data_IF_729181691517
#
_entry.id   IF_729181691517
#
_cell.length_a   1.000
_cell.length_b   1.000
_cell.length_c   1.000
_cell.angle_alpha   90.00
_cell.angle_beta   90.00
_cell.angle_gamma   90.00
#
_symmetry.space_group_name_H-M   'P 1'
#
loop_
_entity.id
_entity.type
_entity.pdbx_description
1 polymer ?
#
# COMPACT_ATOMS: atom_id res chain seq x y z
N UNK A 1 5.26 3.13 15.50
CA UNK A 1 5.15 3.52 17.55
C UNK A 1 3.76 2.73 17.80
N UNK A 2 2.84 2.99 16.69
CA UNK A 2 1.49 2.53 17.48
C UNK A 2 1.44 1.35 17.27
N UNK A 3 2.14 0.42 16.29
CA UNK A 3 1.85 -0.89 16.65
C UNK A 3 2.92 -1.78 17.98
N UNK A 4 3.55 -0.94 18.04
CA UNK A 4 4.47 -1.42 19.27
C UNK A 4 3.65 -1.46 20.71
N UNK A 5 2.97 -0.22 20.35
CA UNK A 5 2.34 0.23 21.81
C UNK A 5 1.35 -0.51 21.61
N UNK A 6 0.56 -1.46 20.71
CA UNK A 6 -0.81 -2.22 20.77
C UNK A 6 0.13 -3.68 21.20
N UNK A 7 1.43 -3.85 20.47
CA UNK A 7 1.56 -5.40 21.20
C UNK A 7 1.53 -5.15 22.47
N UNK A 8 2.48 -4.49 23.43
CA UNK A 8 2.70 -4.39 24.68
C UNK A 8 1.99 -4.09 25.49
N UNK A 9 0.74 -2.84 25.14
CA UNK A 9 0.60 -2.09 26.32
C UNK A 9 -1.36 -2.82 25.36
N UNK A 10 -1.58 -3.10 24.79
CA UNK A 10 -3.10 -3.83 23.97
C UNK A 10 -3.92 -2.13 23.99
N UNK A 11 -3.66 -1.40 23.91
CA UNK A 11 -4.18 -0.06 24.17
C UNK A 11 -5.44 0.37 23.31
N UNK A 12 -5.26 0.02 22.12
CA UNK A 12 -6.15 -0.36 21.24
C UNK A 12 -7.47 -1.17 21.54
N UNK A 13 -6.94 -2.70 22.23
CA UNK A 13 -8.17 -3.41 22.31
C UNK A 13 -8.65 -2.95 23.59
N UNK A 14 -8.15 -2.49 24.76
CA UNK A 14 -9.43 -2.17 25.54
C UNK A 14 -9.83 -0.75 25.36
N UNK A 15 -9.54 0.19 24.79
CA UNK A 15 -10.73 1.26 24.24
C UNK A 15 -11.85 0.66 23.15
N UNK A 16 -11.34 -0.36 22.49
CA UNK A 16 -12.43 -0.96 21.50
C UNK A 16 -13.30 -2.09 21.96
N UNK A 17 -13.03 -2.39 23.07
CA UNK A 17 -13.84 -3.08 23.81
C UNK A 17 -13.34 -4.68 23.62
N UNK A 18 -12.69 -4.88 22.35
CA UNK A 18 -11.74 -6.48 22.05
C UNK A 18 -10.61 -5.95 20.63
N UNK A 19 -9.99 -7.03 21.04
CA UNK A 19 -8.61 -7.43 19.85
C UNK A 19 -9.31 -7.32 18.60
N UNK A 20 -10.40 -7.54 17.77
CA UNK A 20 -11.06 -7.72 16.43
C UNK A 20 -11.82 -6.42 16.25
N UNK A 21 -12.15 -5.43 17.15
CA UNK A 21 -12.55 -4.42 16.90
C UNK A 21 -11.92 -3.07 17.03
N UNK A 22 -10.73 -3.35 17.77
CA UNK A 22 -9.27 -2.30 17.90
C UNK A 22 -8.56 -2.81 16.43
N UNK A 23 -8.59 -3.95 15.91
CA UNK A 23 -7.72 -4.56 14.24
C UNK A 23 -8.50 -3.55 13.44
N UNK A 24 -10.06 -3.83 13.62
CA UNK A 24 -11.30 -2.71 12.37
C UNK A 24 -11.14 -1.65 12.67
N UNK A 25 -10.90 -0.81 13.73
CA UNK A 25 -10.22 0.46 13.92
C UNK A 25 -9.46 0.76 13.19
N UNK A 26 -8.01 -0.17 13.66
CA UNK A 26 -6.39 0.61 12.98
C UNK A 26 -6.44 0.24 11.61
N UNK A 27 -7.69 -0.77 10.91
CA UNK A 27 -7.83 -0.71 9.81
C UNK A 27 -8.27 0.58 9.31
N UNK A 28 -9.51 1.23 9.55
CA UNK A 28 -9.85 2.11 8.86
C UNK A 28 -9.17 3.26 9.03
N UNK A 29 -8.47 3.25 10.03
CA UNK A 29 -7.43 4.48 10.47
C UNK A 29 -6.42 4.38 9.10
N UNK A 30 -5.90 3.01 9.15
CA UNK A 30 -4.79 3.02 8.00
C UNK A 30 -5.27 2.92 6.49
N UNK A 31 -6.31 2.98 5.94
CA UNK A 31 -7.13 2.66 5.25
C UNK A 31 -7.34 4.03 4.40
N UNK A 32 -8.06 4.64 5.55
CA UNK A 32 -8.55 6.86 5.37
C UNK A 32 -6.85 7.49 5.15
N UNK A 33 -5.77 7.23 6.00
CA UNK A 33 -4.46 7.41 6.06
C UNK A 33 -4.01 7.30 4.92
N UNK A 34 -4.17 6.21 3.79
CA UNK A 34 -4.24 5.72 2.42
C UNK A 34 -4.43 6.67 1.32
N UNK A 35 -5.91 6.69 1.80
CA UNK A 35 -6.67 7.75 0.96
C UNK A 35 -6.23 8.97 1.22
N UNK A 36 -5.88 9.66 1.73
CA UNK A 36 -5.44 10.64 2.11
C UNK A 36 -4.33 11.09 1.44
N UNK A 37 -3.24 10.42 1.65
CA UNK A 37 -1.85 10.00 1.31
C UNK A 37 -2.08 10.06 -0.36
N UNK A 38 -2.78 9.34 -0.71
CA UNK A 38 -3.08 9.60 -2.51
C UNK A 38 -3.55 10.61 -2.71
N UNK A 39 -4.68 11.05 -2.51
CA UNK A 39 -5.07 12.42 -2.35
C UNK A 39 -4.25 13.70 -2.47
N UNK A 40 -3.46 13.51 -1.55
CA UNK A 40 -2.43 14.14 -1.41
C UNK A 40 -1.18 14.75 -2.71
N UNK A 41 -0.85 12.88 -2.88
CA UNK A 41 -0.04 13.22 -4.12
C UNK A 41 -0.72 13.09 -5.50
N UNK A 42 -1.95 13.00 -5.84
CA UNK A 42 -2.31 13.89 -6.85
C UNK A 42 -2.49 14.98 -6.59
N UNK A 43 -2.69 15.74 -5.76
CA UNK A 43 -2.96 17.26 -5.96
C UNK A 43 -1.35 18.10 -6.25
N UNK A 44 -0.37 17.44 -5.43
CA UNK A 44 0.97 17.45 -5.42
C UNK A 44 1.47 17.17 -7.06
N UNK A 45 0.54 16.49 -7.68
CA UNK A 45 1.43 16.45 -8.42
C UNK A 45 0.55 17.31 -10.47
N UNK A 46 -0.63 18.10 -9.65
CA UNK A 46 -1.27 18.43 -10.71
C UNK A 46 -0.09 20.22 -10.59
N UNK A 47 0.24 20.49 -9.54
CA UNK A 47 0.73 21.80 -9.41
C UNK A 47 2.53 21.33 -10.39
N UNK A 48 2.63 20.22 -10.41
CA UNK A 48 4.36 20.37 -11.47
C UNK A 48 3.90 20.07 -12.81
N UNK A 49 5.15 20.39 -13.50
CA UNK A 49 5.13 20.85 -14.67
C UNK A 49 5.28 19.17 -15.31
N UNK A 50 4.51 19.45 -16.94
CA UNK A 50 4.93 18.26 -17.61
C UNK A 50 5.61 17.78 -18.37
N UNK A 51 6.52 16.74 -18.15
CA UNK A 51 8.21 16.44 -18.81
C UNK A 51 7.49 16.32 -20.09
N UNK A 52 8.44 16.71 -20.97
CA UNK A 52 8.22 16.79 -22.77
C UNK A 52 8.80 15.26 -22.84
N UNK A 53 9.69 14.62 -22.21
CA UNK A 53 9.86 13.37 -22.48
C UNK A 53 8.49 11.94 -21.72
N UNK A 54 8.48 12.68 -20.72
CA UNK A 54 7.12 11.92 -20.67
C UNK A 54 6.05 11.91 -21.09
N UNK A 55 5.67 13.01 -21.78
CA UNK A 55 4.63 13.49 -22.49
C UNK A 55 4.37 12.28 -23.47
N UNK A 56 4.26 11.28 -24.02
CA UNK A 56 4.05 10.30 -25.09
C UNK A 56 2.82 9.38 -24.60
N UNK A 57 2.05 9.04 -25.76
CA UNK A 57 1.34 8.14 -25.49
C UNK A 57 1.87 7.02 -25.12
N UNK A 58 3.33 6.31 -25.14
CA UNK A 58 3.44 5.26 -25.02
C UNK A 58 4.21 4.93 -23.42
N UNK A 59 4.40 6.09 -22.98
CA UNK A 59 4.03 6.47 -21.61
C UNK A 59 3.05 6.25 -20.97
N UNK A 60 1.65 7.19 -21.68
CA UNK A 60 0.36 7.12 -20.75
C UNK A 60 -0.03 5.62 -20.89
N UNK A 61 -0.11 4.61 -22.25
CA UNK A 61 -0.02 3.23 -22.26
C UNK A 61 0.38 2.65 -21.24
N UNK A 62 1.86 3.29 -20.91
CA UNK A 62 2.76 1.91 -19.47
C UNK A 62 1.72 2.71 -18.65
N UNK A 63 1.65 3.91 -18.47
CA UNK A 63 1.06 4.23 -17.09
C UNK A 63 -0.20 3.37 -16.49
N UNK A 64 -1.05 3.37 -17.56
CA UNK A 64 -2.10 2.34 -17.48
C UNK A 64 -2.31 1.00 -17.45
N UNK A 65 -1.34 0.47 -17.62
CA UNK A 65 -0.99 -0.91 -17.41
C UNK A 65 -0.17 -1.37 -16.24
N UNK A 66 0.41 -0.46 -15.94
CA UNK A 66 1.14 -0.63 -14.44
C UNK A 66 0.11 -0.17 -13.16
N UNK A 67 -0.80 0.79 -13.65
CA UNK A 67 -1.76 0.72 -12.26
C UNK A 67 -2.85 0.18 -12.17
N UNK A 68 -3.00 -0.93 -13.68
CA UNK A 68 -3.77 -1.96 -13.14
C UNK A 68 -3.52 -2.83 -12.99
N UNK A 69 -2.40 -3.34 -13.29
CA UNK A 69 -1.42 -4.34 -12.56
C UNK A 69 -1.00 -4.12 -11.41
N UNK A 70 -1.12 -3.05 -10.74
CA UNK A 70 -1.03 -2.68 -9.56
C UNK A 70 -2.07 -2.70 -8.20
N UNK A 71 -3.44 -2.51 -9.51
CA UNK A 71 -4.13 -2.29 -8.40
C UNK A 71 -4.91 -3.81 -8.17
N UNK A 72 -4.29 -4.51 -9.31
CA UNK A 72 -4.53 -6.41 -9.33
C UNK A 72 -4.02 -6.93 -8.35
N UNK A 73 -2.54 -6.42 -7.78
CA UNK A 73 -1.99 -6.95 -6.63
C UNK A 73 -2.40 -6.69 -5.15
N UNK A 74 -2.88 -5.29 -5.53
CA UNK A 74 -3.48 -5.19 -4.03
C UNK A 74 -4.66 -5.45 -3.64
N UNK A 75 -5.62 -5.72 -4.36
CA UNK A 75 -6.95 -5.95 -4.51
C UNK A 75 -6.95 -7.33 -3.92
N UNK A 76 -6.46 -8.02 -4.91
CA UNK A 76 -6.34 -9.46 -4.94
C UNK A 76 -5.52 -10.10 -3.61
N UNK A 77 -4.34 -9.46 -3.10
CA UNK A 77 -3.84 -9.46 -1.71
C UNK A 77 -4.33 -9.57 -0.54
N UNK A 78 -5.17 -7.91 -0.59
CA UNK A 78 -6.24 -8.11 0.29
C UNK A 78 -7.46 -8.76 0.35
N UNK A 79 -7.60 -9.44 -0.63
CA UNK A 79 -8.93 -10.35 -0.44
C UNK A 79 -8.77 -11.55 0.09
N UNK A 80 -6.99 -12.00 -0.06
CA UNK A 80 -6.61 -13.23 -0.07
C UNK A 80 -6.62 -13.31 1.43
N UNK A 81 -5.50 -12.39 2.24
CA UNK A 81 -5.41 -12.04 3.05
C UNK A 81 -6.79 -11.62 4.84
N UNK A 82 -7.77 -11.09 3.68
CA UNK A 82 -8.87 -10.42 4.72
C UNK A 82 -8.45 -9.18 5.23
N UNK A 83 -8.91 -8.36 6.15
CA UNK A 83 -8.98 -6.91 6.86
C UNK A 83 -8.01 -7.21 7.76
N UNK A 84 -8.14 -8.26 9.00
CA UNK A 84 -7.69 -8.69 9.94
C UNK A 84 -5.98 -9.06 9.25
N UNK A 85 -5.56 -9.75 8.19
CA UNK A 85 -4.88 -9.80 7.88
C UNK A 85 -3.45 -9.16 6.90
N UNK A 86 -4.57 -8.30 6.48
CA UNK A 86 -4.03 -6.79 5.81
C UNK A 86 -3.69 -5.85 6.54
N UNK A 87 -4.05 -5.56 8.25
CA UNK A 87 -3.70 -4.48 8.61
C UNK A 87 -3.27 -5.18 10.16
N UNK A 88 -2.30 -6.03 10.18
CA UNK A 88 -1.55 -6.06 11.41
C UNK A 88 -2.38 -6.69 12.63
N UNK A 89 -3.14 -7.47 12.28
CA UNK A 89 -3.91 -8.51 13.08
C UNK A 89 -3.59 -9.43 14.36
N UNK A 90 -2.10 -9.84 13.79
CA UNK A 90 -1.32 -10.44 14.61
C UNK A 90 -0.67 -9.59 16.08
N UNK A 91 -0.40 -8.09 15.72
CA UNK A 91 -0.72 -7.35 16.82
C UNK A 91 -1.69 -7.40 17.83
N UNK A 92 -2.98 -7.51 17.14
CA UNK A 92 -4.42 -7.67 18.18
C UNK A 92 -4.02 -9.32 18.04
N UNK A 93 -3.16 -10.11 18.20
CA UNK A 93 -3.56 -11.67 18.80
C UNK A 93 -4.06 -12.52 17.42
N UNK A 94 -4.52 -11.87 16.44
CA UNK A 94 -5.46 -12.11 15.41
C UNK A 94 -4.55 -13.13 14.43
N UNK A 95 -4.05 -14.43 14.56
CA UNK A 95 -3.27 -15.04 13.60
C UNK A 95 -3.60 -15.57 12.45
N UNK A 96 -3.31 -15.81 11.72
CA UNK A 96 -3.61 -16.99 10.23
C UNK A 96 -3.37 -17.70 10.49
N UNK A 97 -4.43 -18.54 9.91
CA UNK A 97 -4.04 -20.33 10.25
C UNK A 97 -2.72 -20.88 9.60
N UNK A 98 -2.55 -20.51 8.37
CA UNK A 98 -1.41 -20.52 7.65
C UNK A 98 -1.15 -19.32 6.63
N UNK A 99 0.23 -19.44 5.97
CA UNK A 99 0.13 -18.38 4.77
C UNK A 99 -0.19 -18.64 3.86
N UNK A 100 -1.08 -17.55 3.47
CA UNK A 100 -1.21 -17.36 1.93
C UNK A 100 -0.40 -17.60 0.40
N UNK A 101 -0.48 -18.86 -0.19
CA UNK A 101 0.45 -19.09 -1.03
C UNK A 101 0.14 -19.02 -2.49
N UNK A 102 -1.40 -18.64 -2.29
CA UNK A 102 -2.33 -18.18 -3.88
C UNK A 102 -1.84 -16.97 -4.30
N UNK A 103 -2.59 -16.93 -5.30
CA UNK A 103 -2.44 -15.63 -5.79
C UNK A 103 -2.92 -14.63 -5.38
N UNK A 104 -2.09 -13.52 -5.20
CA UNK A 104 -0.93 -12.83 -6.13
C UNK A 104 0.48 -12.98 -5.37
N UNK A 105 0.48 -14.23 -4.39
CA UNK A 105 1.89 -14.52 -3.42
C UNK A 105 2.21 -15.41 -4.35
N UNK A 106 1.87 -16.31 -4.96
CA UNK A 106 2.65 -17.50 -5.40
C UNK A 106 3.14 -16.70 -7.01
N UNK A 107 3.25 -15.47 -7.14
CA UNK A 107 3.69 -14.80 -8.33
C UNK A 107 4.72 -13.58 -7.76
N UNK A 108 4.29 -13.18 -6.67
CA UNK A 108 5.23 -12.13 -5.70
C UNK A 108 5.13 -12.26 -4.65
N UNK A 109 6.49 -12.19 -3.37
CA UNK A 109 6.32 -11.87 -1.98
C UNK A 109 5.48 -11.37 -1.58
N UNK A 110 5.38 -9.87 -2.09
CA UNK A 110 4.95 -8.48 -1.49
C UNK A 110 4.30 -7.94 -2.56
N UNK A 111 2.46 -8.78 -2.87
CA UNK A 111 2.00 -8.12 -3.66
C UNK A 111 1.55 -6.36 -3.48
N UNK A 112 1.20 -6.41 -2.41
CA UNK A 112 0.50 -5.16 -1.90
C UNK A 112 1.38 -3.75 -1.72
N UNK A 113 3.04 -4.03 -1.54
CA UNK A 113 4.02 -3.31 -1.64
C UNK A 113 4.32 -3.13 -3.18
N UNK A 114 4.62 -4.14 -4.05
CA UNK A 114 4.75 -3.98 -5.65
C UNK A 114 3.71 -3.32 -5.52
N UNK A 115 2.45 -3.48 -5.61
CA UNK A 115 1.24 -3.43 -6.24
C UNK A 115 0.93 -2.40 -5.86
N UNK A 116 1.20 -1.56 -4.65
CA UNK A 116 1.20 -0.12 -4.57
C UNK A 116 2.13 1.25 -5.81
N UNK A 117 3.32 0.75 -5.16
CA UNK A 117 4.63 1.07 -6.09
C UNK A 117 4.58 1.30 -7.06
N UNK A 118 3.73 0.19 -7.75
CA UNK A 118 3.17 0.54 -9.57
C UNK A 118 1.91 1.32 -9.71
N UNK A 119 1.35 1.36 -8.88
CA UNK A 119 0.03 2.50 -8.96
C UNK A 119 1.00 3.63 -9.01
N UNK A 120 2.12 4.25 -7.89
CA UNK A 120 2.40 5.34 -8.21
C UNK A 120 2.99 5.78 -9.35
N UNK A 121 4.05 4.84 -10.04
CA UNK A 121 4.73 4.52 -11.22
C UNK A 121 3.39 4.83 -12.31
N UNK A 122 2.13 3.88 -12.31
CA UNK A 122 1.31 4.15 -13.04
C UNK A 122 1.19 5.55 -13.09
N UNK A 123 0.21 5.95 -12.25
CA UNK A 123 0.08 7.20 -12.17
C UNK A 123 1.18 8.82 -12.78
N UNK A 124 2.29 8.58 -12.36
CA UNK A 124 3.13 9.45 -12.45
C UNK A 124 3.27 9.35 -14.05
N UNK A 125 3.56 7.88 -14.71
CA UNK A 125 3.72 8.06 -15.92
C UNK A 125 2.55 8.26 -16.84
N UNK A 126 1.16 8.65 -16.73
CA UNK A 126 0.06 9.03 -17.28
C UNK A 126 -0.23 10.13 -17.16
N UNK A 127 0.19 11.00 -15.73
CA UNK A 127 0.44 12.33 -16.04
C UNK A 127 1.68 12.91 -16.64
N UNK A 128 2.59 11.92 -17.11
CA UNK A 128 3.75 12.76 -17.18
C UNK A 128 4.42 13.34 -16.45
N UNK A 129 4.42 13.09 -15.39
CA UNK A 129 4.96 14.29 -14.41
C UNK A 129 6.53 13.51 -13.59
N UNK A 130 7.56 13.95 -13.90
CA UNK A 130 8.96 13.33 -13.19
C UNK A 130 8.94 13.78 -11.82
N UNK A 131 8.39 14.49 -11.24
CA UNK A 131 8.60 14.33 -9.97
C UNK A 131 7.68 13.20 -9.11
N UNK A 132 6.44 12.93 -10.09
CA UNK A 132 6.10 11.67 -9.54
C UNK A 132 6.99 9.99 -9.55
N UNK A 133 7.70 9.95 -10.66
CA UNK A 133 8.84 8.68 -10.64
C UNK A 133 9.48 9.51 -9.39
N UNK A 134 9.92 10.18 -9.11
CA UNK A 134 11.28 10.66 -7.49
C UNK A 134 9.86 9.67 -6.39
N UNK A 135 8.93 10.62 -6.01
CA UNK A 135 8.38 10.27 -5.14
C UNK A 135 7.75 8.51 -5.83
N UNK A 136 7.73 7.69 -6.44
CA UNK A 136 7.48 6.64 -6.68
C UNK A 136 8.72 5.63 -6.16
N UNK A 137 9.90 6.71 -6.71
CA UNK A 137 11.12 5.75 -6.21
C UNK A 137 11.62 5.83 -4.63
N UNK A 138 10.96 6.97 -4.04
CA UNK A 138 11.12 7.26 -2.40
C UNK A 138 10.11 6.12 -1.98
N UNK A 139 9.12 5.88 -2.46
CA UNK A 139 7.84 4.69 -1.82
C UNK A 139 8.40 3.48 -2.01
N UNK A 140 9.14 3.19 -3.56
CA UNK A 140 10.00 1.88 -3.45
C UNK A 140 11.01 1.65 -2.33
N UNK A 141 11.74 2.52 -2.09
CA UNK A 141 12.75 2.88 -1.22
C UNK A 141 12.40 2.19 0.93
N UNK A 142 10.84 3.10 0.79
CA UNK A 142 10.47 2.81 2.37
C UNK A 142 10.09 1.90 2.44
N UNK A 143 9.43 0.99 1.46
CA UNK A 143 9.12 -0.69 0.99
C UNK A 143 9.93 -1.34 1.74
N UNK A 144 10.59 -1.40 0.36
CA UNK A 144 12.43 -2.05 0.55
C UNK A 144 12.70 -2.17 2.22
N UNK A 145 12.94 -0.98 3.27
CA UNK A 145 13.11 -0.96 4.38
C UNK A 145 12.32 -1.46 5.49
N UNK A 146 11.12 -1.30 4.83
CA UNK A 146 10.39 -1.99 5.71
C UNK A 146 10.02 -3.26 5.71
N UNK A 147 10.22 -4.15 4.57
CA UNK A 147 10.74 -5.08 3.92
C UNK A 147 11.32 -5.83 5.10
N UNK A 148 12.96 -5.46 4.88
CA UNK A 148 14.14 -5.57 5.41
C UNK A 148 13.70 -6.09 6.88
N UNK A 149 12.98 -4.90 7.81
CA UNK A 149 12.36 -4.93 9.23
C UNK A 149 11.82 -6.34 10.00
N UNK A 150 10.66 -6.62 8.21
CA UNK A 150 9.39 -8.15 8.31
C UNK A 150 10.02 -8.92 7.56
N UNK A 151 10.85 -9.13 7.44
CA UNK A 151 11.75 -10.75 7.04
C UNK A 151 12.91 -11.17 7.58
#
# INVERSE_FOLDING_TARGET
MMLLIEYYTKFLTKISGGAKNGCYLLAVTIFSLGIFRDYLFHEALKDQIISPFLDSFNFKYAGVGFFAIGNVLVLSSMFALGVTGTYLGDYFGILMKERVTGFPFNIVDNPMYVGSTLSFLGTSLYFGKAAGLFITLVVHLMYTIALYFEE
#
